data_IF_912940206542
#
_entry.id   IF_912940206542
#
_cell.length_a   1.000
_cell.length_b   1.000
_cell.length_c   1.000
_cell.angle_alpha   90.00
_cell.angle_beta   90.00
_cell.angle_gamma   90.00
#
_symmetry.space_group_name_H-M   'P 1'
#
loop_
_entity.id
_entity.type
_entity.pdbx_description
1 polymer ?
#
# COMPACT_ATOMS: atom_id res chain seq x y z
N UNK A 1 25.96 -11.85 9.33
CA UNK A 1 25.60 -10.19 10.32
C UNK A 1 24.89 -9.94 11.16
N UNK A 2 25.99 -9.62 11.97
CA UNK A 2 24.67 -9.53 13.32
C UNK A 2 24.01 -8.28 13.41
N UNK A 3 22.90 -8.60 13.06
CA UNK A 3 21.62 -7.76 13.10
C UNK A 3 21.70 -6.57 14.00
N UNK A 4 21.73 -5.37 14.07
CA UNK A 4 22.12 -4.88 15.49
C UNK A 4 20.32 -4.69 16.08
N UNK A 5 20.44 -4.92 17.28
CA UNK A 5 19.36 -5.16 17.90
C UNK A 5 18.75 -3.67 18.14
N UNK A 6 19.63 -2.40 17.70
CA UNK A 6 18.89 -1.35 17.97
C UNK A 6 18.39 -0.31 16.71
N UNK A 7 18.07 -1.50 15.51
CA UNK A 7 17.23 -0.97 14.61
C UNK A 7 15.63 -1.47 14.64
N UNK A 8 15.25 -2.59 15.27
CA UNK A 8 13.89 -2.56 15.40
C UNK A 8 13.38 -1.94 16.74
N UNK A 9 11.89 -1.92 16.54
CA UNK A 9 11.76 -0.65 16.84
C UNK A 9 10.60 -1.15 18.82
N UNK A 10 11.38 -0.49 19.54
CA UNK A 10 10.80 -0.92 20.99
C UNK A 10 9.73 -1.12 21.46
N UNK A 11 9.10 -2.82 21.31
CA UNK A 11 7.98 -3.09 21.83
C UNK A 11 7.08 -2.44 22.49
N UNK A 12 8.05 -1.39 23.84
CA UNK A 12 7.00 -0.46 24.81
C UNK A 12 6.64 0.49 23.81
N UNK A 13 7.35 1.01 22.28
CA UNK A 13 6.57 1.67 21.84
C UNK A 13 5.59 1.13 20.86
N UNK A 14 5.92 -0.30 20.09
CA UNK A 14 5.03 -0.56 19.43
C UNK A 14 3.64 -0.73 20.33
N UNK A 15 4.09 -1.46 21.52
CA UNK A 15 2.68 -1.64 22.39
C UNK A 15 1.65 0.04 22.96
N UNK A 16 2.40 1.06 22.76
CA UNK A 16 2.12 2.62 23.33
C UNK A 16 0.85 3.02 21.88
N UNK A 17 1.30 2.36 20.66
CA UNK A 17 0.53 2.66 20.09
C UNK A 17 -1.02 2.13 19.50
N UNK A 18 -0.95 0.87 20.25
CA UNK A 18 -1.78 0.36 20.12
C UNK A 18 -3.58 1.04 21.03
N UNK A 19 -2.73 2.19 21.63
CA UNK A 19 -3.83 2.86 22.59
C UNK A 19 -4.38 3.90 21.88
N UNK A 20 -4.05 4.33 20.82
CA UNK A 20 -4.03 5.70 19.90
C UNK A 20 -5.72 4.97 19.30
N UNK A 21 -6.39 6.26 19.16
CA UNK A 21 -8.16 5.47 18.50
C UNK A 21 -7.89 5.69 17.38
N UNK A 22 -8.57 4.41 16.72
CA UNK A 22 -8.61 4.51 15.09
C UNK A 22 -9.84 5.30 14.88
N UNK A 23 -9.22 6.06 13.47
CA UNK A 23 -10.44 6.56 12.95
C UNK A 23 -10.34 6.19 11.59
N UNK A 24 -11.45 5.98 11.18
CA UNK A 24 -12.50 5.60 9.56
C UNK A 24 -13.09 6.51 8.74
N UNK A 25 -12.03 7.06 7.82
CA UNK A 25 -12.30 7.99 6.79
C UNK A 25 -12.32 7.66 5.73
N UNK A 26 -13.07 8.26 4.63
CA UNK A 26 -13.40 8.16 3.55
C UNK A 26 -11.70 8.86 2.71
N UNK A 27 -11.60 8.43 1.54
CA UNK A 27 -10.47 8.72 0.96
C UNK A 27 -10.10 10.57 0.71
N UNK A 28 -9.78 11.21 1.38
CA UNK A 28 -9.44 12.61 1.11
C UNK A 28 -8.75 13.23 -0.12
N UNK A 29 -7.85 12.44 -0.43
CA UNK A 29 -6.87 13.13 -1.42
C UNK A 29 -7.75 13.36 -2.79
N UNK A 30 -7.97 14.45 -3.33
CA UNK A 30 -8.47 15.18 -4.55
C UNK A 30 -7.36 15.63 -5.94
N UNK A 31 -7.47 14.89 -6.72
CA UNK A 31 -6.29 15.45 -8.19
C UNK A 31 -6.50 16.94 -8.13
N UNK A 32 -5.28 17.71 -8.14
CA UNK A 32 -5.32 19.34 -8.67
C UNK A 32 -5.55 18.88 -9.89
N UNK A 33 -5.54 20.41 -10.57
CA UNK A 33 -6.23 20.51 -11.93
C UNK A 33 -4.48 20.49 -12.60
N UNK A 34 -3.76 21.22 -12.07
CA UNK A 34 -2.07 21.23 -12.43
C UNK A 34 -1.99 19.49 -12.80
N UNK A 35 -2.00 18.40 -11.95
CA UNK A 35 -1.83 17.32 -11.57
C UNK A 35 -2.56 16.51 -13.13
N UNK A 36 -3.59 16.98 -12.99
CA UNK A 36 -4.93 15.93 -13.88
C UNK A 36 -4.00 16.90 -15.27
N UNK A 37 -3.67 18.10 -15.78
CA UNK A 37 -2.73 18.61 -17.05
C UNK A 37 -1.40 17.69 -17.28
N UNK A 38 -0.41 17.58 -16.06
CA UNK A 38 0.75 17.54 -16.17
C UNK A 38 0.45 15.39 -16.24
N UNK A 39 -0.73 14.23 -15.97
CA UNK A 39 -0.86 13.71 -16.14
C UNK A 39 -1.31 13.14 -17.75
N UNK A 40 -1.53 13.92 -18.56
CA UNK A 40 -2.18 13.79 -19.89
C UNK A 40 -1.23 13.18 -21.13
N UNK A 41 -1.39 12.46 -21.13
CA UNK A 41 -0.80 11.25 -22.55
C UNK A 41 0.43 10.32 -21.48
N UNK A 42 0.73 11.03 -20.23
CA UNK A 42 1.85 9.84 -19.93
C UNK A 42 1.64 8.66 -19.34
N UNK A 43 2.56 7.90 -19.10
CA UNK A 43 2.46 6.17 -18.65
C UNK A 43 2.51 6.13 -17.42
N UNK A 44 1.86 5.23 -16.37
CA UNK A 44 2.85 4.48 -15.65
C UNK A 44 2.81 3.50 -14.95
N UNK A 45 4.32 2.81 -14.52
CA UNK A 45 4.09 1.54 -14.52
C UNK A 45 4.10 0.94 -12.98
N UNK A 46 4.07 -0.18 -12.57
CA UNK A 46 3.86 -0.39 -11.07
C UNK A 46 4.60 -2.05 -11.29
N UNK A 47 5.56 -2.48 -10.36
CA UNK A 47 6.06 -3.59 -10.22
C UNK A 47 6.01 -3.47 -8.50
N UNK A 48 5.33 -5.27 -8.38
CA UNK A 48 4.80 -5.23 -6.82
C UNK A 48 5.88 -6.18 -7.17
N UNK A 49 6.78 -6.21 -5.85
CA UNK A 49 7.32 -7.68 -5.29
C UNK A 49 6.59 -7.66 -3.39
N UNK A 50 6.28 -8.68 -3.34
CA UNK A 50 5.50 -8.54 -1.97
C UNK A 50 4.29 -9.68 -2.32
N UNK A 51 3.83 -9.19 -0.60
CA UNK A 51 2.33 -10.34 -0.74
C UNK A 51 1.30 -9.68 -1.10
N UNK A 52 -0.34 -10.38 -1.05
CA UNK A 52 -1.24 -9.87 -1.17
C UNK A 52 -1.58 -8.57 -0.53
N UNK A 53 -1.39 -8.40 0.12
CA UNK A 53 -1.51 -6.72 0.83
C UNK A 53 -0.67 -5.97 -0.02
N UNK A 54 0.66 -6.20 -0.79
CA UNK A 54 1.00 -5.58 -1.54
C UNK A 54 0.25 -5.35 -2.89
N UNK A 55 -0.36 -6.83 -3.16
CA UNK A 55 -0.93 -6.54 -4.56
C UNK A 55 -1.98 -5.44 -4.45
N UNK A 56 -2.79 -5.42 -3.42
CA UNK A 56 -3.68 -4.55 -2.72
C UNK A 56 -3.47 -3.14 -2.86
N UNK A 57 -2.45 -2.93 -2.76
CA UNK A 57 -1.79 -1.57 -2.04
C UNK A 57 -1.77 -1.25 -3.75
N UNK A 58 -0.80 -1.64 -4.34
CA UNK A 58 -1.12 -1.23 -5.64
C UNK A 58 -1.92 -1.05 -6.53
N UNK A 59 -2.97 -2.20 -6.47
CA UNK A 59 -4.47 -2.03 -6.90
C UNK A 59 -4.94 -0.30 -6.62
N UNK A 60 -4.91 0.05 -5.50
CA UNK A 60 -4.77 1.16 -5.05
C UNK A 60 -4.06 2.20 -5.88
N UNK A 61 -2.68 2.03 -5.97
CA UNK A 61 -2.36 3.16 -6.92
C UNK A 61 -2.30 2.84 -8.18
N UNK A 62 -2.50 2.34 -8.54
CA UNK A 62 -3.32 1.82 -10.06
C UNK A 62 -4.84 2.94 -10.45
N UNK A 63 -5.65 2.81 -9.26
CA UNK A 63 -6.56 3.43 -9.16
C UNK A 63 -6.48 4.75 -9.09
N UNK A 64 -5.49 5.30 -8.20
CA UNK A 64 -5.31 6.78 -8.25
C UNK A 64 -4.28 7.19 -9.66
N UNK A 65 -3.74 6.58 -10.34
CA UNK A 65 -3.03 7.16 -11.54
C UNK A 65 -3.85 7.54 -12.55
N UNK A 66 -5.08 6.08 -12.52
CA UNK A 66 -6.10 6.32 -13.65
C UNK A 66 -7.29 7.35 -13.49
N UNK A 67 -7.20 7.50 -12.24
CA UNK A 67 -8.28 8.78 -11.99
C UNK A 67 -7.69 9.85 -12.53
N UNK A 68 -6.54 9.96 -12.88
CA UNK A 68 -6.04 11.12 -13.07
C UNK A 68 -5.52 11.45 -14.41
N UNK A 69 -5.88 10.40 -15.02
CA UNK A 69 -5.89 9.73 -16.74
C UNK A 69 -4.41 9.83 -17.27
N UNK A 70 -3.28 8.83 -15.89
CA UNK A 70 -2.22 8.06 -16.85
C UNK A 70 -2.72 6.69 -17.12
N UNK A 71 -1.72 6.26 -18.13
CA UNK A 71 -2.33 4.90 -18.61
C UNK A 71 -0.71 4.31 -18.07
N UNK A 72 -1.40 2.86 -18.24
CA UNK A 72 -0.68 2.00 -17.39
C UNK A 72 0.65 1.87 -18.74
N UNK A 73 1.46 1.10 -18.57
CA UNK A 73 2.41 0.34 -19.73
C UNK A 73 3.55 -0.81 -18.58
N UNK A 74 3.44 -1.80 -19.38
CA UNK A 74 4.29 -2.89 -18.95
C UNK A 74 5.78 -2.84 -18.47
N UNK A 75 6.30 -1.97 -19.31
CA UNK A 75 7.66 -1.22 -19.21
C UNK A 75 8.19 -0.14 -18.24
N UNK A 76 8.41 -0.21 -17.52
CA UNK A 76 8.80 1.10 -16.27
C UNK A 76 10.07 1.68 -16.92
N UNK A 77 10.75 1.20 -17.90
CA UNK A 77 11.45 2.07 -18.65
C UNK A 77 11.06 2.97 -19.62
N UNK A 78 10.14 2.87 -19.79
CA UNK A 78 9.48 3.66 -20.85
C UNK A 78 8.42 4.56 -20.19
N UNK A 79 7.79 4.80 -19.25
CA UNK A 79 7.28 4.89 -17.97
C UNK A 79 7.21 6.66 -17.98
N UNK A 80 6.52 7.61 -17.43
CA UNK A 80 6.52 8.92 -16.64
C UNK A 80 7.21 8.88 -15.58
N UNK A 81 5.97 7.46 -15.03
CA UNK A 81 5.94 7.26 -13.39
C UNK A 81 6.41 5.52 -13.06
N UNK A 82 6.83 5.03 -12.64
CA UNK A 82 7.63 3.76 -11.88
C UNK A 82 7.75 4.07 -10.57
N UNK A 83 7.05 2.86 -9.83
CA UNK A 83 6.97 2.85 -8.31
C UNK A 83 6.99 1.23 -8.42
N UNK A 84 7.77 1.16 -7.33
CA UNK A 84 8.45 -0.28 -6.82
C UNK A 84 7.88 -0.35 -5.54
N UNK A 85 6.69 -1.30 -5.71
CA UNK A 85 5.79 -1.46 -4.04
C UNK A 85 6.67 -2.84 -3.65
N UNK A 86 7.07 -2.86 -2.30
CA UNK A 86 7.83 -3.55 -2.19
C UNK A 86 7.70 -4.06 -0.61
N UNK A 87 8.13 -5.33 -0.42
CA UNK A 87 7.94 -6.03 1.22
C UNK A 87 9.29 -6.41 2.33
N UNK A 88 8.67 -5.74 3.53
CA UNK A 88 9.97 -6.37 4.39
C UNK A 88 10.17 -7.57 4.76
N UNK A 89 9.41 -8.37 4.09
CA UNK A 89 9.84 -9.91 4.63
C UNK A 89 10.89 -10.84 3.79
N UNK A 90 11.36 -10.24 3.16
CA UNK A 90 12.37 -11.22 1.89
C UNK A 90 13.55 -10.55 1.73
N UNK A 91 14.04 -11.42 2.39
CA UNK A 91 15.88 -10.66 2.21
C UNK A 91 16.51 -11.05 0.52
N UNK A 92 16.02 -11.72 0.06
CA UNK A 92 16.22 -11.67 -1.49
C UNK A 92 15.45 -10.82 -2.64
N UNK A 93 14.33 -10.28 -1.87
CA UNK A 93 13.44 -9.44 -2.37
C UNK A 93 14.42 -8.01 -2.51
N UNK A 94 14.94 -7.34 -1.15
CA UNK A 94 15.68 -6.10 -1.70
C UNK A 94 17.24 -5.81 -2.63
N UNK A 95 17.80 -7.30 -2.38
CA UNK A 95 19.24 -7.57 -3.56
C UNK A 95 18.07 -7.45 -4.79
N UNK A 96 16.79 -7.84 -5.26
CA UNK A 96 16.46 -7.99 -6.88
C UNK A 96 15.63 -6.32 -6.83
N UNK A 97 15.40 -5.60 -5.74
CA UNK A 97 14.92 -4.23 -6.12
C UNK A 97 16.07 -3.37 -6.20
N UNK A 98 16.94 -3.53 -5.56
CA UNK A 98 18.27 -2.74 -5.63
C UNK A 98 18.89 -2.74 -7.21
N UNK A 99 18.65 -4.23 -8.00
CA UNK A 99 18.71 -4.16 -9.01
C UNK A 99 17.99 -3.67 -10.23
N UNK A 100 16.88 -3.79 -10.01
CA UNK A 100 15.88 -2.95 -10.63
C UNK A 100 15.89 -1.68 -10.54
N UNK A 101 15.83 -0.83 -9.39
CA UNK A 101 16.40 0.52 -9.63
C UNK A 101 17.21 0.85 -10.03
N UNK A 102 18.85 0.23 -9.85
CA UNK A 102 19.71 0.26 -11.05
C UNK A 102 19.47 0.52 -12.15
N UNK A 103 18.62 -0.28 -12.78
CA UNK A 103 17.94 -0.34 -14.50
C UNK A 103 17.67 1.16 -14.90
N UNK A 104 16.73 1.43 -13.46
CA UNK A 104 16.30 3.06 -13.86
C UNK A 104 17.04 4.50 -13.81
N UNK A 105 18.48 4.21 -13.77
CA UNK A 105 19.24 5.75 -13.55
C UNK A 105 19.41 6.06 -15.27
N UNK A 106 19.71 5.01 -15.99
CA UNK A 106 19.51 6.06 -17.72
C UNK A 106 18.29 6.17 -17.87
N UNK A 107 17.17 5.86 -17.72
CA UNK A 107 15.97 6.05 -18.21
C UNK A 107 15.53 7.08 -17.56
N UNK A 108 15.58 7.58 -16.22
CA UNK A 108 15.77 9.07 -15.23
C UNK A 108 16.89 10.06 -15.78
N UNK A 109 17.95 9.76 -15.99
CA UNK A 109 18.87 10.70 -16.80
C UNK A 109 18.12 11.23 -18.46
N UNK A 110 17.71 10.42 -18.93
CA UNK A 110 17.03 10.43 -20.31
C UNK A 110 15.70 11.35 -20.16
N UNK A 111 15.23 11.09 -19.12
CA UNK A 111 13.85 11.71 -19.04
C UNK A 111 14.51 12.37 -17.73
N UNK A 112 14.30 13.93 -17.66
CA UNK A 112 14.32 14.65 -16.25
C UNK A 112 13.10 14.69 -15.46
N UNK A 113 12.16 14.81 -15.85
CA UNK A 113 10.87 15.05 -15.58
C UNK A 113 9.88 13.58 -14.70
N UNK A 114 11.17 12.27 -15.52
CA UNK A 114 10.45 10.70 -14.87
C UNK A 114 10.11 10.99 -13.54
N UNK A 115 9.27 10.11 -12.74
CA UNK A 115 9.11 9.99 -11.57
C UNK A 115 9.69 8.42 -11.34
N UNK A 116 10.44 8.60 -10.65
CA UNK A 116 10.87 6.84 -10.04
C UNK A 116 10.71 7.05 -8.41
N UNK A 117 9.29 5.82 -8.21
CA UNK A 117 9.02 5.67 -6.53
C UNK A 117 8.98 4.55 -6.27
N UNK A 118 9.37 4.46 -4.98
CA UNK A 118 9.85 3.20 -3.95
C UNK A 118 8.48 3.69 -3.20
N UNK A 119 7.75 2.18 -2.65
CA UNK A 119 7.06 2.20 -1.48
C UNK A 119 6.99 0.82 -0.68
N UNK A 120 5.72 1.07 -0.32
CA UNK A 120 5.37 -0.70 0.87
C UNK A 120 6.09 -0.65 2.10
N UNK A 121 6.03 -2.09 2.55
CA UNK A 121 6.42 -2.08 3.80
C UNK A 121 7.98 -2.19 4.22
N UNK A 122 8.91 -2.18 3.34
CA UNK A 122 10.52 -1.85 3.57
C UNK A 122 10.55 -0.39 3.69
N UNK A 123 9.72 0.37 2.70
CA UNK A 123 10.05 1.91 3.28
C UNK A 123 9.96 2.36 4.62
N UNK A 124 8.97 1.27 5.51
CA UNK A 124 9.05 1.68 6.86
C UNK A 124 9.84 0.95 8.08
N UNK A 125 11.26 0.77 7.10
CA UNK A 125 12.39 -0.02 7.89
C UNK A 125 13.51 1.21 7.45
N UNK A 126 14.17 1.94 8.53
CA UNK A 126 15.29 2.71 8.25
C UNK A 126 16.56 2.30 7.86
N UNK A 127 17.17 1.41 7.98
CA UNK A 127 18.47 0.49 7.19
C UNK A 127 18.12 0.90 5.50
N UNK A 128 17.04 0.00 5.16
CA UNK A 128 16.69 -0.11 3.42
C UNK A 128 16.60 1.47 2.94
N UNK A 129 15.63 2.24 4.02
CA UNK A 129 14.98 3.57 3.37
C UNK A 129 16.13 4.05 3.34
N UNK A 130 17.49 4.39 4.35
CA UNK A 130 18.90 5.48 4.32
C UNK A 130 19.80 4.81 3.22
N UNK A 131 19.74 4.02 2.87
CA UNK A 131 20.21 3.06 1.41
C UNK A 131 20.19 3.21 0.45
N UNK A 132 18.68 3.44 0.08
CA UNK A 132 17.74 3.78 -1.29
C UNK A 132 18.59 5.27 -1.15
N UNK A 133 18.12 6.20 -0.11
CA UNK A 133 17.90 7.58 0.13
C UNK A 133 19.45 7.86 -0.75
N UNK A 134 20.69 7.83 -0.02
CA UNK A 134 22.38 7.79 -0.31
C UNK A 134 22.41 6.79 -1.29
N UNK A 135 22.30 6.16 -1.88
CA UNK A 135 22.78 5.13 -3.57
C UNK A 135 21.85 5.46 -4.27
N UNK A 136 20.60 6.08 -4.49
CA UNK A 136 20.03 6.28 -5.67
C UNK A 136 19.03 7.16 -5.61
N UNK A 137 20.14 8.63 -5.63
CA UNK A 137 19.52 9.60 -5.85
C UNK A 137 18.68 10.05 -7.10
N UNK A 138 18.32 9.42 -7.78
CA UNK A 138 17.11 9.41 -9.00
C UNK A 138 16.01 9.18 -8.82
N UNK A 139 16.28 7.97 -7.75
CA UNK A 139 14.76 7.92 -7.17
C UNK A 139 13.97 8.68 -6.20
N UNK A 140 13.08 9.54 -6.46
CA UNK A 140 12.47 11.10 -6.46
C UNK A 140 11.30 10.84 -5.82
N UNK A 141 10.53 9.57 -5.53
CA UNK A 141 9.72 9.23 -4.83
C UNK A 141 9.73 8.31 -3.46
N UNK A 142 9.65 8.88 -2.68
CA UNK A 142 10.38 7.64 -1.03
C UNK A 142 8.76 7.63 -0.33
N UNK A 143 7.72 6.68 -0.31
CA UNK A 143 6.55 6.63 0.44
C UNK A 143 6.03 5.20 1.44
N UNK A 144 5.74 5.24 2.37
CA UNK A 144 5.16 4.22 3.23
C UNK A 144 4.04 3.72 2.88
N UNK A 145 3.81 2.28 3.83
CA UNK A 145 2.54 2.22 3.33
C UNK A 145 1.12 2.78 3.84
N UNK A 146 1.40 3.79 4.95
CA UNK A 146 0.48 4.27 5.63
C UNK A 146 0.27 5.93 4.66
N UNK A 147 0.97 5.99 3.30
CA UNK A 147 1.00 6.94 2.40
C UNK A 147 0.27 7.27 1.45
N UNK A 148 -0.72 5.66 0.93
CA UNK A 148 -1.29 5.64 -0.27
C UNK A 148 -2.15 6.65 -0.72
N UNK A 149 -3.34 7.08 0.21
CA UNK A 149 -4.14 8.14 -0.42
C UNK A 149 -3.36 9.47 -0.05
N UNK A 150 -2.12 9.73 0.25
CA UNK A 150 -1.10 10.57 -0.26
C UNK A 150 -0.55 10.92 -1.56
N UNK A 151 -0.64 10.15 -2.46
CA UNK A 151 -0.15 10.11 -3.32
C UNK A 151 -0.46 11.40 -4.56
N UNK A 152 -1.62 12.05 -4.31
CA UNK A 152 -1.63 13.25 -5.37
C UNK A 152 -0.79 14.15 -4.35
N UNK A 153 -1.08 14.95 -3.46
CA UNK A 153 -0.22 15.38 -2.33
C UNK A 153 1.48 15.58 -2.68
N UNK A 154 2.17 14.33 -2.52
CA UNK A 154 3.35 13.97 -3.26
C UNK A 154 3.96 14.51 -4.23
N UNK A 155 2.67 13.73 -5.53
CA UNK A 155 2.90 13.84 -6.84
C UNK A 155 3.47 15.47 -6.87
N UNK A 156 2.29 16.14 -7.01
CA UNK A 156 2.48 17.58 -6.68
C UNK A 156 3.45 18.17 -6.74
N UNK A 157 4.17 17.89 -5.04
CA UNK A 157 5.50 18.31 -4.11
C UNK A 157 6.43 18.03 -5.80
N UNK A 158 6.61 16.76 -6.25
CA UNK A 158 7.50 16.70 -7.22
C UNK A 158 7.59 17.46 -8.56
N UNK A 159 6.07 18.04 -8.95
CA UNK A 159 5.89 18.45 -10.23
C UNK A 159 6.53 19.90 -9.52
N UNK A 160 5.86 20.54 -8.66
CA UNK A 160 6.20 22.09 -8.56
C UNK A 160 7.73 22.07 -8.20
N UNK A 161 7.92 21.60 -7.45
CA UNK A 161 9.60 21.78 -6.68
C UNK A 161 10.68 20.92 -7.38
N UNK A 162 10.14 20.37 -8.06
CA UNK A 162 11.64 19.13 -8.88
C UNK A 162 12.19 18.59 -7.77
N UNK A 163 12.31 18.54 -6.45
CA UNK A 163 13.03 17.89 -5.49
C UNK A 163 12.58 16.38 -5.39
N UNK A 164 13.42 15.69 -4.47
CA UNK A 164 12.64 14.07 -4.19
C UNK A 164 12.11 14.70 -2.88
N UNK A 165 10.99 13.48 -2.90
CA UNK A 165 10.00 14.08 -1.77
C UNK A 165 10.35 12.09 -0.99
N UNK A 166 10.63 12.90 0.34
CA UNK A 166 10.41 11.06 1.30
C UNK A 166 9.24 11.16 2.41
N UNK A 167 8.27 10.29 2.52
CA UNK A 167 7.23 10.87 3.08
C UNK A 167 6.71 9.20 3.93
N UNK A 168 7.48 9.20 5.16
CA UNK A 168 7.01 8.22 5.34
C UNK A 168 6.77 8.22 7.09
N UNK A 169 5.24 8.21 7.21
CA UNK A 169 4.70 8.02 8.28
C UNK A 169 5.07 7.18 9.19
N UNK A 170 5.68 7.19 10.19
CA UNK A 170 6.04 6.70 11.53
C UNK A 170 4.56 5.97 12.35
N UNK A 171 3.74 7.12 12.26
CA UNK A 171 2.22 6.40 13.11
C UNK A 171 1.38 5.31 12.12
N UNK A 172 0.62 4.71 12.86
CA UNK A 172 -0.17 4.15 12.11
C UNK A 172 -1.37 4.77 11.23
N UNK A 173 -1.85 4.72 10.79
CA UNK A 173 -2.97 5.66 9.71
C UNK A 173 -3.82 5.44 9.90
N UNK A 174 -5.10 6.14 9.58
CA UNK A 174 -6.42 5.47 9.88
C UNK A 174 -7.21 4.38 8.85
N UNK A 175 -7.80 3.87 9.03
CA UNK A 175 -8.54 3.41 8.06
C UNK A 175 -9.61 4.00 6.77
N UNK A 176 -8.27 3.87 5.72
CA UNK A 176 -9.61 5.09 4.67
C UNK A 176 -10.14 3.86 3.45
N UNK A 177 -11.32 4.34 3.54
CA UNK A 177 -12.20 4.08 2.98
C UNK A 177 -12.53 4.52 1.27
N UNK A 178 -13.01 4.44 0.26
CA UNK A 178 -13.59 4.99 -0.73
C UNK A 178 -12.26 5.17 -2.07
N UNK A 179 -11.30 4.45 -1.22
CA UNK A 179 -9.68 4.52 -2.60
C UNK A 179 -10.29 4.04 -3.60
N UNK A 180 -9.76 5.01 -4.68
CA UNK A 180 -9.93 4.30 -5.99
C UNK A 180 -9.22 3.11 -5.99
N UNK A 181 -9.68 2.03 -6.85
CA UNK A 181 -8.83 1.06 -7.28
C UNK A 181 -8.90 0.47 -8.74
N UNK A 182 -7.91 -0.42 -8.90
CA UNK A 182 -8.24 -1.27 -10.03
C UNK A 182 -7.44 -2.21 -10.28
N UNK A 183 -8.34 -3.24 -10.00
CA UNK A 183 -7.67 -4.59 -10.02
C UNK A 183 -7.24 -5.36 -11.20
N UNK A 184 -6.31 -6.03 -10.44
CA UNK A 184 -5.08 -6.78 -11.44
C UNK A 184 -6.04 -7.83 -12.51
N UNK A 185 -7.31 -8.55 -11.30
CA UNK A 185 -7.77 -10.24 -12.06
C UNK A 185 -9.22 -9.71 -11.95
N UNK A 186 -9.32 -9.99 -13.11
CA UNK A 186 -11.01 -9.88 -13.79
C UNK A 186 -12.50 -10.54 -13.02
N UNK A 187 -12.11 -12.15 -12.08
CA UNK A 187 -12.76 -12.98 -11.80
C UNK A 187 -12.49 -12.88 -10.24
N UNK A 188 -11.36 -12.16 -9.85
CA UNK A 188 -11.16 -12.50 -8.26
C UNK A 188 -10.43 -11.83 -8.01
N UNK A 189 -10.89 -10.80 -6.85
CA UNK A 189 -10.68 -9.43 -5.93
C UNK A 189 -9.82 -10.04 -4.65
N UNK A 190 -8.95 -9.15 -4.18
CA UNK A 190 -8.79 -9.04 -2.67
C UNK A 190 -9.19 -7.88 -2.22
N UNK A 191 -9.55 -8.19 -0.84
CA UNK A 191 -11.02 -7.32 0.26
C UNK A 191 -10.21 -7.15 1.32
N UNK A 192 -9.24 -5.81 1.52
CA UNK A 192 -9.07 -5.85 3.12
C UNK A 192 -9.65 -6.22 4.10
N UNK A 193 -10.08 -6.53 5.29
CA UNK A 193 -11.04 -6.58 6.16
C UNK A 193 -10.39 -5.78 7.14
N UNK A 194 -9.28 -6.07 7.46
CA UNK A 194 -8.31 -5.04 8.37
C UNK A 194 -6.63 -5.06 8.11
N UNK A 195 -6.13 -4.13 8.67
CA UNK A 195 -4.94 -3.79 8.35
C UNK A 195 -3.80 -3.94 10.00
N UNK A 196 -2.42 -4.28 10.05
CA UNK A 196 -1.75 -4.13 10.74
C UNK A 196 -1.80 -5.67 11.72
N UNK A 197 -1.10 -5.46 12.59
CA UNK A 197 -1.44 -6.83 14.00
C UNK A 197 -0.70 -6.48 15.29
N UNK A 198 -1.35 -7.04 16.38
CA UNK A 198 -1.02 -6.50 17.82
C UNK A 198 -0.72 -8.11 18.44
N UNK A 199 -0.56 -8.65 17.64
CA UNK A 199 0.25 -10.43 17.72
C UNK A 199 1.71 -10.21 17.87
N UNK A 200 2.26 -9.14 17.77
CA UNK A 200 3.81 -9.15 18.18
C UNK A 200 4.55 -10.41 18.45
N UNK A 201 4.33 -11.76 17.36
CA UNK A 201 5.24 -12.39 16.96
C UNK A 201 6.89 -12.71 16.99
N UNK A 202 7.86 -12.85 17.95
CA UNK A 202 9.15 -12.85 17.99
C UNK A 202 10.15 -12.60 16.60
N UNK A 203 9.31 -13.08 15.63
CA UNK A 203 9.79 -13.00 14.38
C UNK A 203 9.19 -12.23 13.32
N UNK A 204 7.99 -11.02 13.41
CA UNK A 204 7.04 -10.88 13.21
C UNK A 204 7.78 -9.64 12.86
N UNK A 205 7.99 -9.11 11.67
CA UNK A 205 8.13 -7.36 11.46
C UNK A 205 6.42 -6.93 11.02
N UNK A 206 5.30 -7.47 10.87
CA UNK A 206 4.22 -6.48 10.94
C UNK A 206 3.62 -5.23 11.68
N UNK A 207 3.81 -5.69 12.93
CA UNK A 207 3.46 -4.97 13.49
C UNK A 207 4.47 -3.49 13.73
N UNK A 208 5.33 -3.46 13.03
CA UNK A 208 5.99 -2.49 12.92
C UNK A 208 6.10 -1.68 11.18
N UNK A 209 5.68 -2.52 10.47
CA UNK A 209 5.77 -1.94 9.15
C UNK A 209 4.39 -1.67 8.62
N UNK A 210 3.02 -2.36 9.20
CA UNK A 210 2.24 -1.82 9.08
C UNK A 210 1.04 -1.93 10.13
N UNK A 211 1.92 -1.32 11.37
CA UNK A 211 1.04 -1.02 12.19
C UNK A 211 0.67 -1.55 13.37
N UNK A 212 -0.61 -1.15 14.09
CA UNK A 212 -1.72 -1.74 15.20
C UNK A 212 -2.77 -2.44 13.88
N UNK A 213 -3.54 -3.44 14.99
CA UNK A 213 -4.77 -3.65 13.99
C UNK A 213 -5.70 -2.25 14.26
N UNK A 214 -5.88 -2.94 12.47
CA UNK A 214 -7.39 -1.94 12.46
C UNK A 214 -8.39 -2.57 11.90
N UNK A 215 -9.46 -2.82 11.89
CA UNK A 215 -10.44 -3.43 11.57
C UNK A 215 -11.31 -2.21 10.87
N UNK A 216 -12.23 -2.74 9.16
CA UNK A 216 -12.74 -2.12 8.56
C UNK A 216 -14.28 -2.17 9.21
N UNK A 217 -15.09 -1.88 9.00
CA UNK A 217 -16.60 -1.53 9.36
C UNK A 217 -17.12 -2.95 8.15
N UNK A 218 -17.82 -3.66 8.73
CA UNK A 218 -18.86 -4.54 8.52
C UNK A 218 -19.28 -3.80 6.79
N UNK A 219 -19.75 -3.33 7.25
CA UNK A 219 -21.23 -2.48 5.93
C UNK A 219 -19.66 -2.06 4.89
N UNK A 220 -18.68 -1.85 5.42
CA UNK A 220 -18.03 -1.10 3.86
C UNK A 220 -16.96 -2.33 3.38
N UNK A 221 -17.05 -3.29 3.97
CA UNK A 221 -16.48 -4.72 3.38
C UNK A 221 -17.61 -5.62 2.33
N UNK A 222 -18.66 -5.65 3.18
CA UNK A 222 -19.93 -6.06 2.42
C UNK A 222 -20.27 -5.05 0.65
N UNK A 223 -20.35 -4.29 1.11
CA UNK A 223 -20.90 -3.32 0.12
C UNK A 223 -19.77 -2.99 -1.10
N UNK A 224 -18.35 -3.13 -0.60
CA UNK A 224 -17.00 -3.36 -1.16
C UNK A 224 -17.31 -5.21 -2.32
N UNK A 225 -17.91 -5.96 -1.71
CA UNK A 225 -17.99 -7.54 -2.17
C UNK A 225 -19.36 -7.24 -3.36
N UNK A 226 -20.39 -6.65 -2.50
CA UNK A 226 -21.53 -6.30 -3.43
C UNK A 226 -21.20 -6.05 -5.03
N UNK A 227 -20.26 -4.87 -4.70
CA UNK A 227 -20.20 -3.64 -5.97
C UNK A 227 -18.63 -4.58 -6.85
N UNK A 228 -18.05 -5.87 -6.03
CA UNK A 228 -17.16 -6.55 -6.80
C UNK A 228 -18.68 -7.44 -7.39
N UNK A 229 -18.79 -8.29 -7.06
CA UNK A 229 -19.97 -9.27 -7.63
C UNK A 229 -20.97 -8.23 -8.89
N UNK A 230 -21.31 -7.54 -8.27
CA UNK A 230 -22.12 -6.80 -9.77
C UNK A 230 -21.48 -5.97 -10.77
N UNK A 231 -19.96 -6.22 -10.45
CA UNK A 231 -18.84 -6.19 -11.70
C UNK A 231 -18.69 -7.28 -12.54
N UNK A 232 -18.96 -8.86 -11.59
CA UNK A 232 -18.96 -9.73 -12.78
C UNK A 232 -17.72 -10.84 -11.89
N UNK A 233 -17.06 -10.40 -11.05
CA UNK A 233 -16.60 -11.06 -9.89
C UNK A 233 -16.98 -12.50 -9.28
N UNK A 234 -16.04 -13.46 -9.38
CA UNK A 234 -16.95 -14.61 -8.81
C UNK A 234 -15.85 -15.27 -7.65
N UNK A 235 -14.67 -14.63 -6.85
CA UNK A 235 -14.24 -14.67 -6.17
C UNK A 235 -13.79 -13.77 -5.15
N UNK A 236 -13.59 -13.62 -3.84
CA UNK A 236 -12.96 -12.39 -3.04
C UNK A 236 -12.05 -13.33 -2.30
N UNK A 237 -11.04 -12.78 -2.03
CA UNK A 237 -10.10 -13.27 -1.05
C UNK A 237 -10.45 -12.53 0.04
N UNK A 238 -10.88 -12.35 1.31
CA UNK A 238 -10.14 -11.33 2.69
C UNK A 238 -9.21 -11.39 2.98
N UNK A 239 -8.27 -10.12 3.45
CA UNK A 239 -7.16 -10.29 3.40
C UNK A 239 -7.05 -9.46 4.80
N UNK A 240 -6.39 -9.97 5.90
CA UNK A 240 -5.74 -9.46 7.00
C UNK A 240 -4.63 -10.49 7.35
N UNK A 241 -3.90 -9.49 8.44
CA UNK A 241 -2.79 -10.04 9.23
C UNK A 241 -3.06 -11.17 10.14
N UNK A 242 -3.72 -11.19 10.39
CA UNK A 242 -4.70 -12.15 11.72
C UNK A 242 -6.05 -12.09 11.61
N UNK A 243 -7.02 -13.01 10.76
CA UNK A 243 -8.17 -12.43 10.08
C UNK A 243 -8.94 -12.69 11.53
N UNK A 244 -8.69 -14.34 11.82
CA UNK A 244 -9.00 -14.56 13.34
C UNK A 244 -9.01 -12.97 14.48
N UNK A 245 -8.50 -11.89 14.57
CA UNK A 245 -8.27 -11.15 15.12
C UNK A 245 -9.93 -9.80 14.88
N UNK A 246 -10.63 -10.02 13.92
CA UNK A 246 -11.22 -8.95 12.98
C UNK A 246 -11.73 -8.42 14.26
N UNK A 247 -12.53 -7.53 14.07
CA UNK A 247 -12.96 -6.72 15.21
C UNK A 247 -13.19 -6.48 16.79
N UNK A 248 -11.90 -7.30 17.01
CA UNK A 248 -11.67 -7.06 18.42
C UNK A 248 -11.22 -5.56 18.55
N UNK A 249 -10.71 -4.74 17.98
CA UNK A 249 -10.82 -3.23 18.02
C UNK A 249 -11.40 -2.27 18.09
N UNK A 250 -12.89 -2.95 17.58
CA UNK A 250 -14.06 -2.28 17.88
C UNK A 250 -14.59 -1.75 19.10
N UNK A 251 -15.42 -1.19 19.64
CA UNK A 251 -15.73 -0.46 21.00
C UNK A 251 -17.06 -2.09 21.31
N UNK A 252 -16.93 -2.36 20.30
CA UNK A 252 -18.45 -3.37 20.31
C UNK A 252 -17.60 -4.37 19.35
N UNK A 253 -17.40 -5.14 19.89
CA UNK A 253 -16.22 -6.23 19.26
C UNK A 253 -17.49 -7.48 18.31
N UNK A 254 -17.01 -7.44 17.05
CA UNK A 254 -18.11 -8.52 16.58
C UNK A 254 -16.81 -9.27 15.66
N UNK A 255 -16.85 -10.82 15.35
CA UNK A 255 -16.08 -11.85 15.59
C UNK A 255 -15.82 -12.18 14.12
N UNK A 256 -14.91 -12.85 13.59
CA UNK A 256 -14.37 -13.08 12.17
C UNK A 256 -15.61 -14.10 11.29
N UNK A 257 -15.91 -14.92 11.81
CA UNK A 257 -17.34 -15.44 11.47
C UNK A 257 -18.80 -14.49 11.48
N UNK A 258 -19.02 -13.53 12.09
CA UNK A 258 -19.98 -12.38 11.54
C UNK A 258 -19.75 -12.52 10.39
N UNK A 259 -18.67 -11.76 10.28
CA UNK A 259 -18.30 -11.25 9.00
C UNK A 259 -18.26 -11.71 8.19
N UNK A 260 -18.13 -13.51 7.98
CA UNK A 260 -17.78 -14.51 6.85
C UNK A 260 -19.26 -14.80 6.49
N UNK A 261 -19.83 -14.43 7.60
CA UNK A 261 -21.36 -15.24 6.99
C UNK A 261 -22.50 -13.81 6.67
N UNK A 262 -22.01 -12.64 6.76
CA UNK A 262 -22.32 -11.41 5.78
C UNK A 262 -22.09 -11.33 4.99
N UNK A 263 -20.78 -11.59 4.16
CA UNK A 263 -19.73 -11.72 3.16
C UNK A 263 -20.64 -12.43 2.44
N UNK A 264 -20.75 -14.06 2.85
CA UNK A 264 -21.28 -14.90 2.43
C UNK A 264 -22.96 -14.38 1.63
N UNK A 265 -23.79 -13.79 2.60
CA UNK A 265 -24.70 -13.90 2.42
C UNK A 265 -25.30 -13.00 1.29
N UNK A 266 -23.95 -12.09 0.64
CA UNK A 266 -23.95 -11.12 -0.79
C UNK A 266 -24.13 -12.13 -1.99
N UNK A 267 -24.12 -13.69 -2.29
CA UNK A 267 -23.91 -14.11 -2.70
C UNK A 267 -23.12 -14.73 -3.83
N UNK A 268 -21.92 -13.93 -3.67
CA UNK A 268 -20.43 -14.19 -4.06
C UNK A 268 -20.23 -15.58 -4.11
N UNK A 269 -19.60 -16.02 -5.39
CA UNK A 269 -19.58 -18.22 -6.03
C UNK A 269 -18.76 -18.32 -4.59
N UNK A 270 -17.70 -17.79 -4.56
CA UNK A 270 -16.37 -18.50 -3.83
C UNK A 270 -15.87 -16.94 -2.47
N UNK A 271 -15.52 -17.22 -1.24
CA UNK A 271 -15.05 -16.58 -0.27
C UNK A 271 -13.34 -17.32 0.14
N UNK A 272 -12.96 -16.54 0.02
CA UNK A 272 -11.26 -17.31 0.71
C UNK A 272 -10.92 -15.92 2.18
N UNK A 273 -10.18 -16.55 2.72
CA UNK A 273 -9.25 -15.74 3.62
C UNK A 273 -8.00 -16.29 4.07
N UNK A 274 -6.90 -14.99 4.54
CA UNK A 274 -5.69 -15.73 5.13
C UNK A 274 -5.16 -14.21 5.84
#
# INVERSE_FOLDING_TARGET
MKTDAKSLPNLKEAANRTKSPIQITSAKSKPSDALKSWAKGRKYCIYTYGCQANVRDSEYLRGYFENIGLTETEEGTEADITIFNTCAIRENAETKIYGELGRMKQPSQNNPDMIVGICGCMMQEEKPLNFIREHFPYVNLIFGTHNIDDIYPLMNEIIERKNRVISVKSIEGDVIEDMPSKRFEKYKAFVNIMYGCDKFCTYCIVPYTRGKQRSRKVEDIVKEVEELKAKGYKEVTLLGQNVNAYGKDFESPITFDVLLEKVAQTGIDRVRFM
#
